data_IF_761570036409
#
_entry.id   IF_761570036409
#
_cell.length_a   1.000
_cell.length_b   1.000
_cell.length_c   1.000
_cell.angle_alpha   90.00
_cell.angle_beta   90.00
_cell.angle_gamma   90.00
#
_symmetry.space_group_name_H-M   'P 1'
#
loop_
_entity.id
_entity.type
_entity.pdbx_description
1 polymer ?
#
# COMPACT_ATOMS: atom_id res chain seq x y z
N UNK A 1 16.96 -9.59 -9.19
CA UNK A 1 15.85 -9.57 -10.00
C UNK A 1 14.29 -9.15 -9.44
N UNK A 2 13.52 -8.03 -9.90
CA UNK A 2 12.33 -7.88 -9.85
C UNK A 2 11.35 -8.16 -10.43
N UNK A 3 10.03 -9.05 -9.93
CA UNK A 3 9.38 -9.43 -10.31
C UNK A 3 7.52 -8.67 -10.61
N UNK A 4 6.85 -9.14 -11.29
CA UNK A 4 5.68 -8.56 -10.96
C UNK A 4 4.36 -9.46 -10.83
N UNK A 5 3.27 -9.69 -10.39
CA UNK A 5 2.14 -9.95 -10.74
C UNK A 5 1.03 -8.91 -10.23
N UNK A 6 -0.06 -8.59 -10.86
CA UNK A 6 -1.06 -7.62 -11.17
C UNK A 6 -2.17 -8.00 -11.83
N UNK A 7 -3.74 -8.08 -11.02
CA UNK A 7 -4.44 -8.12 -11.88
C UNK A 7 -5.80 -7.33 -10.88
N UNK A 8 -6.57 -6.37 -12.18
CA UNK A 8 -7.77 -5.80 -11.29
C UNK A 8 -8.78 -6.30 -10.85
N UNK A 9 -9.36 -5.99 -9.75
CA UNK A 9 -10.38 -6.30 -9.16
C UNK A 9 -11.93 -6.66 -10.52
N UNK A 10 -13.14 -6.66 -9.46
CA UNK A 10 -14.53 -6.52 -10.31
C UNK A 10 -15.22 -5.32 -10.54
N UNK A 11 -14.46 -4.41 -9.29
CA UNK A 11 -15.52 -3.64 -9.19
C UNK A 11 -14.95 -2.01 -9.29
N UNK A 12 -13.87 -1.47 -9.74
CA UNK A 12 -13.08 -0.58 -10.55
C UNK A 12 -12.15 -1.23 -11.63
N UNK A 13 -11.27 0.05 -11.80
CA UNK A 13 -10.19 -0.03 -12.61
C UNK A 13 -8.99 -0.49 -11.56
N UNK A 14 -7.95 -1.24 -11.71
CA UNK A 14 -6.69 -1.39 -10.91
C UNK A 14 -6.65 0.01 -10.24
N UNK A 15 -6.93 -0.29 -8.72
CA UNK A 15 -6.25 0.76 -7.90
C UNK A 15 -5.32 0.36 -7.38
N UNK A 16 -4.55 -0.60 -7.75
CA UNK A 16 -3.23 -1.35 -6.84
C UNK A 16 -2.11 -0.55 -7.74
N UNK A 17 -1.04 -0.01 -7.18
CA UNK A 17 -0.02 0.11 -7.91
C UNK A 17 1.64 -0.17 -7.36
N UNK A 18 2.29 -0.60 -7.71
CA UNK A 18 3.54 -1.05 -7.45
C UNK A 18 4.93 0.14 -8.39
N UNK A 19 6.06 0.03 -7.99
CA UNK A 19 7.22 0.60 -8.32
C UNK A 19 8.64 0.10 -7.78
N UNK A 20 9.82 0.67 -8.23
CA UNK A 20 10.93 1.00 -7.82
C UNK A 20 11.54 1.87 -8.29
N UNK A 21 12.90 2.03 -7.59
CA UNK A 21 13.85 2.92 -7.94
C UNK A 21 14.88 2.21 -7.44
N UNK A 22 16.17 2.06 -8.05
CA UNK A 22 17.31 1.31 -7.62
C UNK A 22 17.35 0.22 -6.63
N UNK A 23 17.69 0.14 -5.43
CA UNK A 23 17.39 -0.62 -4.30
C UNK A 23 16.09 -0.19 -3.41
N UNK A 24 15.07 0.06 -3.62
CA UNK A 24 14.12 0.71 -3.21
C UNK A 24 12.57 0.24 -3.96
N UNK A 25 11.76 -0.61 -3.25
CA UNK A 25 10.53 -1.51 -3.92
C UNK A 25 9.05 -0.36 -3.38
N UNK A 26 8.15 -0.58 -3.82
CA UNK A 26 6.64 -0.61 -3.64
C UNK A 26 5.22 -1.17 -3.63
N UNK A 27 4.76 -1.31 -2.80
CA UNK A 27 3.32 -1.46 -3.43
C UNK A 27 2.19 -0.78 -2.51
N UNK A 28 1.65 0.08 -3.26
CA UNK A 28 0.75 0.89 -2.69
C UNK A 28 -0.98 0.37 -3.13
N UNK A 29 -1.39 0.25 -1.90
CA UNK A 29 -2.96 0.01 -2.54
C UNK A 29 -3.93 0.91 -2.48
N UNK A 30 -4.65 1.29 -3.29
CA UNK A 30 -6.08 3.14 -3.54
C UNK A 30 -7.39 2.50 -2.61
N UNK A 31 -7.63 2.55 -1.67
CA UNK A 31 -8.55 2.45 -0.61
C UNK A 31 -10.14 2.57 -1.73
N UNK A 32 -10.80 2.13 -1.42
CA UNK A 32 -12.21 2.09 -2.58
C UNK A 32 -12.92 3.72 -2.16
N UNK A 33 -13.29 4.75 -2.99
CA UNK A 33 -13.32 5.77 -3.11
C UNK A 33 -14.81 5.48 -2.19
N UNK A 34 -15.33 6.34 -1.02
CA UNK A 34 -16.49 6.25 -0.68
C UNK A 34 -17.66 7.91 -1.11
N UNK A 35 -17.19 8.82 -1.71
CA UNK A 35 -17.29 9.93 -2.46
C UNK A 35 -17.74 9.91 -3.52
N UNK A 36 -17.80 9.29 -4.78
CA UNK A 36 -17.26 9.45 -5.92
C UNK A 36 -15.71 9.20 -6.67
N UNK A 37 -15.48 9.13 -7.48
CA UNK A 37 -13.89 8.74 -8.27
C UNK A 37 -13.76 10.16 -8.85
N UNK A 38 -14.40 11.30 -8.91
CA UNK A 38 -14.52 12.27 -9.91
C UNK A 38 -13.91 13.46 -9.34
N UNK A 39 -14.14 13.70 -8.04
CA UNK A 39 -13.41 15.14 -7.73
C UNK A 39 -12.29 15.66 -8.16
N UNK A 40 -11.05 14.87 -8.42
CA UNK A 40 -9.72 15.42 -9.00
C UNK A 40 -9.72 15.03 -10.78
N UNK A 41 -11.16 14.68 -11.73
CA UNK A 41 -10.93 14.49 -12.84
C UNK A 41 -11.16 13.00 -13.42
N UNK A 42 -11.27 12.42 -12.62
CA UNK A 42 -12.26 10.86 -12.49
C UNK A 42 -11.00 10.18 -12.71
N UNK A 43 -10.93 8.58 -12.22
CA UNK A 43 -10.19 7.78 -11.50
C UNK A 43 -9.38 7.87 -10.92
N UNK A 44 -9.81 9.13 -9.73
CA UNK A 44 -9.15 9.87 -8.92
C UNK A 44 -8.04 9.04 -7.85
N UNK A 45 -8.51 7.86 -8.03
CA UNK A 45 -7.97 6.62 -6.73
C UNK A 45 -6.74 6.34 -7.67
N UNK A 46 -6.72 5.79 -8.65
CA UNK A 46 -5.84 5.17 -9.42
C UNK A 46 -4.68 6.26 -9.92
N UNK A 47 -5.08 7.17 -10.62
CA UNK A 47 -4.25 8.68 -10.54
C UNK A 47 -3.68 9.09 -10.07
N UNK A 48 -3.94 9.26 -8.34
CA UNK A 48 -3.34 9.59 -7.32
C UNK A 48 -2.26 8.49 -6.90
N UNK A 49 -2.52 7.58 -6.83
CA UNK A 49 -1.63 6.09 -6.52
C UNK A 49 -0.47 6.18 -7.98
N UNK A 50 -0.83 6.48 -8.83
CA UNK A 50 0.15 6.39 -9.67
C UNK A 50 0.99 7.44 -9.59
N UNK A 51 0.47 9.09 -9.46
CA UNK A 51 1.45 10.44 -9.23
C UNK A 51 2.25 9.97 -7.89
N UNK A 52 2.11 9.41 -7.09
CA UNK A 52 2.31 8.87 -6.25
C UNK A 52 3.86 8.03 -5.98
N UNK A 53 3.41 7.17 -7.13
CA UNK A 53 4.75 6.04 -7.30
C UNK A 53 5.72 6.76 -8.17
N UNK A 54 5.39 7.65 -9.23
CA UNK A 54 5.71 8.58 -9.88
C UNK A 54 6.76 9.61 -9.11
N UNK A 55 6.13 10.31 -8.29
CA UNK A 55 6.68 11.07 -6.86
C UNK A 55 8.36 10.16 -5.88
N UNK A 56 7.18 8.88 -5.08
CA UNK A 56 8.48 8.12 -4.82
C UNK A 56 9.81 7.75 -5.74
N UNK A 57 9.94 7.55 -7.01
CA UNK A 57 10.97 7.16 -7.56
C UNK A 57 11.67 8.94 -7.99
N UNK A 58 11.14 9.78 -7.71
CA UNK A 58 11.97 11.32 -7.72
C UNK A 58 12.57 11.52 -6.29
N UNK A 59 12.41 10.85 -5.35
CA UNK A 59 12.58 11.07 -3.87
C UNK A 59 13.22 9.77 -3.32
N UNK A 60 13.34 8.60 -3.29
CA UNK A 60 13.98 7.96 -3.02
C UNK A 60 15.98 8.34 -3.07
N UNK A 61 16.20 8.21 -1.81
CA UNK A 61 17.40 8.89 -1.49
C UNK A 61 17.97 7.77 -0.12
N UNK A 62 19.19 7.00 -0.14
CA UNK A 62 19.59 6.38 0.92
C UNK A 62 19.98 6.60 2.45
N UNK A 63 19.62 8.84 2.21
CA UNK A 63 20.01 8.95 3.56
C UNK A 63 18.75 9.90 4.16
N UNK A 64 17.56 9.23 3.71
CA UNK A 64 16.36 9.55 4.02
C UNK A 64 15.49 8.86 4.54
N UNK A 65 14.65 8.44 5.50
CA UNK A 65 14.06 7.57 6.01
C UNK A 65 12.57 7.25 5.37
N UNK A 66 12.22 6.06 5.13
CA UNK A 66 11.58 5.78 4.07
C UNK A 66 10.24 6.64 3.74
N UNK A 67 9.73 6.43 5.51
CA UNK A 67 8.73 7.65 5.99
C UNK A 67 8.65 8.91 5.66
N UNK A 68 9.90 9.55 5.57
CA UNK A 68 10.38 10.87 4.93
C UNK A 68 10.32 10.86 3.36
N UNK A 69 11.06 9.88 2.65
CA UNK A 69 10.29 10.31 1.33
C UNK A 69 9.08 9.74 0.47
N UNK A 70 7.93 8.80 1.59
CA UNK A 70 6.85 8.64 1.11
C UNK A 70 6.00 10.48 1.49
N UNK A 71 6.69 11.31 2.68
CA UNK A 71 5.92 12.23 3.25
C UNK A 71 6.06 13.48 1.54
N UNK A 72 7.52 13.37 1.30
CA UNK A 72 7.33 14.49 0.27
C UNK A 72 7.07 14.22 -1.24
N UNK A 73 6.94 13.01 -1.32
CA UNK A 73 6.28 12.43 -2.59
C UNK A 73 4.73 12.93 -2.75
N UNK A 74 3.91 12.06 -0.92
CA UNK A 74 2.58 12.90 -1.19
C UNK A 74 2.56 14.97 -1.24
N UNK A 75 3.45 15.38 -0.42
CA UNK A 75 3.35 16.80 -0.70
C UNK A 75 3.82 17.50 -2.15
N UNK A 76 4.54 16.58 -3.23
CA UNK A 76 4.33 16.81 -4.71
C UNK A 76 3.36 16.56 -5.27
N UNK A 77 2.39 15.68 -5.12
CA UNK A 77 1.40 14.96 -5.69
C UNK A 77 0.14 16.35 -5.27
N UNK A 78 0.33 16.54 -3.56
CA UNK A 78 -0.42 17.74 -3.02
C UNK A 78 -0.61 18.89 -3.93
N UNK A 79 0.33 19.44 -4.13
CA UNK A 79 1.19 20.79 -4.59
C UNK A 79 0.71 20.79 -5.88
N UNK A 80 0.94 19.52 -6.52
CA UNK A 80 0.72 19.82 -8.12
C UNK A 80 -0.85 19.99 -8.40
N UNK A 81 -1.48 19.11 -7.36
CA UNK A 81 -3.53 19.44 -7.48
C UNK A 81 -3.87 20.45 -6.91
N UNK A 82 -2.76 21.13 -6.28
CA UNK A 82 -3.19 22.27 -5.59
C UNK A 82 -3.32 23.80 -7.17
N UNK A 83 -2.22 23.58 -7.72
CA UNK A 83 -1.84 24.32 -9.12
C UNK A 83 -2.81 24.08 -9.94
N UNK A 84 -3.44 22.78 -10.34
CA UNK A 84 -3.74 21.67 -11.54
C UNK A 84 -5.65 21.48 -11.41
N UNK A 85 -5.78 21.71 -10.33
CA UNK A 85 -7.45 21.36 -9.89
C UNK A 85 -8.32 22.71 -9.37
N UNK A 86 -9.00 23.08 -10.08
CA UNK A 86 -9.98 24.10 -9.57
C UNK A 86 -10.49 23.91 -8.44
N UNK A 87 -10.65 24.87 -7.45
CA UNK A 87 -11.55 24.57 -6.54
C UNK A 87 -11.14 23.30 -5.05
N UNK A 88 -9.37 22.78 -5.55
CA UNK A 88 -9.03 21.70 -4.40
C UNK A 88 -9.25 21.94 -3.10
N UNK A 89 -8.88 22.66 -2.71
CA UNK A 89 -8.96 23.52 -1.15
C UNK A 89 -10.16 23.68 -0.70
N UNK A 90 -11.24 23.77 -1.41
CA UNK A 90 -12.88 23.30 -1.05
C UNK A 90 -13.13 22.04 -0.73
N UNK A 91 -12.52 21.04 -1.37
CA UNK A 91 -12.47 19.47 -1.00
C UNK A 91 -11.92 18.77 0.42
N UNK A 92 -12.88 18.45 1.09
CA UNK A 92 -12.73 18.07 2.32
C UNK A 92 -11.92 17.10 2.75
N UNK A 93 -10.83 16.98 3.24
CA UNK A 93 -9.82 16.25 3.34
C UNK A 93 -10.45 14.48 3.74
N UNK A 94 -11.45 14.30 3.80
CA UNK A 94 -11.69 12.84 4.00
C UNK A 94 -12.58 12.73 2.40
N UNK A 95 -12.66 13.42 2.02
CA UNK A 95 -13.03 12.72 0.54
C UNK A 95 -11.86 12.56 -0.53
N UNK A 96 -10.74 12.82 -0.01
CA UNK A 96 -9.71 12.95 -0.74
C UNK A 96 -9.29 11.34 -1.30
N UNK A 97 -8.84 10.73 -2.05
CA UNK A 97 -7.70 9.32 -2.06
C UNK A 97 -7.32 9.21 -1.28
N UNK A 98 -7.08 8.50 -0.60
CA UNK A 98 -6.67 7.69 0.74
C UNK A 98 -5.66 5.96 0.38
N UNK A 99 -4.08 5.77 1.25
CA UNK A 99 -4.16 4.28 0.28
C UNK A 99 -3.26 3.60 1.41
N UNK A 100 -3.07 2.48 0.98
CA UNK A 100 -2.12 1.30 2.09
C UNK A 100 -1.01 1.78 1.48
N UNK A 101 0.01 1.32 2.22
CA UNK A 101 1.64 1.26 1.49
C UNK A 101 2.31 0.62 2.12
N UNK A 102 3.32 -0.23 1.68
CA UNK A 102 4.23 -0.84 2.30
C UNK A 102 5.92 -0.75 0.84
N UNK A 103 7.18 0.00 1.55
CA UNK A 103 8.19 0.18 1.39
C UNK A 103 9.23 -0.89 1.84
N UNK A 104 10.10 -0.93 0.96
CA UNK A 104 11.27 -1.93 1.53
C UNK A 104 12.55 -1.22 0.52
N UNK A 105 13.59 -0.94 1.15
CA UNK A 105 15.09 -0.65 0.89
C UNK A 105 15.89 -1.71 1.32
N UNK A 106 16.55 -2.32 0.52
CA UNK A 106 17.77 -3.13 0.37
C UNK A 106 19.02 -2.81 0.53
N UNK A 107 20.18 -2.24 1.51
CA UNK A 107 21.27 -2.20 1.82
C UNK A 107 21.97 -3.21 1.53
N UNK A 108 23.08 -3.00 1.22
CA UNK A 108 24.34 -4.05 1.96
C UNK A 108 24.31 -5.40 3.25
N UNK A 109 23.80 -4.51 4.40
CA UNK A 109 23.87 -5.12 5.53
C UNK A 109 22.72 -5.10 6.00
N UNK A 110 21.54 -4.61 5.38
CA UNK A 110 19.94 -5.06 6.29
C UNK A 110 19.12 -4.51 5.11
N UNK A 111 18.13 -4.81 5.44
CA UNK A 111 17.09 -4.88 4.99
C UNK A 111 15.90 -3.39 5.59
N UNK A 112 15.80 -2.24 5.25
CA UNK A 112 15.05 -1.58 5.90
C UNK A 112 13.25 -1.79 5.22
N UNK A 113 12.60 -1.23 5.93
CA UNK A 113 10.99 -1.58 5.35
C UNK A 113 9.85 -0.26 5.98
N UNK A 114 8.99 -0.49 5.76
CA UNK A 114 8.11 0.45 5.83
C UNK A 114 7.01 0.06 5.41
N UNK A 115 5.50 0.32 6.80
CA UNK A 115 4.68 -0.19 6.45
C UNK A 115 3.02 1.07 6.82
N UNK A 116 2.35 0.88 6.27
CA UNK A 116 1.07 2.23 6.87
C UNK A 116 -0.28 1.30 6.17
N UNK A 117 -0.84 1.42 6.93
CA UNK A 117 -2.07 0.28 6.51
C UNK A 117 -1.90 -1.01 6.39
N UNK A 118 -2.70 -1.56 5.68
CA UNK A 118 -2.69 -3.26 5.67
C UNK A 118 -2.10 -4.00 4.40
N UNK A 119 -1.20 -3.29 3.56
CA UNK A 119 -0.48 -3.92 2.32
C UNK A 119 0.76 -4.93 3.67
N UNK A 120 1.23 -6.09 3.20
CA UNK A 120 2.01 -6.48 3.47
C UNK A 120 3.28 -7.22 2.80
N UNK A 121 4.61 -7.22 3.98
CA UNK A 121 5.92 -7.64 3.51
C UNK A 121 5.67 -9.21 3.92
N UNK A 122 6.59 -10.04 2.82
CA UNK A 122 6.72 -11.79 3.51
C UNK A 122 8.28 -11.51 3.02
N UNK A 123 9.36 -12.17 4.21
CA UNK A 123 10.36 -12.70 3.85
C UNK A 123 10.60 -13.43 4.81
N UNK A 124 11.44 -14.25 4.70
CA UNK A 124 12.33 -15.19 5.56
C UNK A 124 11.09 -16.17 6.76
N UNK A 125 10.40 -16.22 5.75
CA UNK A 125 9.18 -16.89 6.71
C UNK A 125 8.43 -16.40 7.43
N UNK A 126 8.27 -14.89 7.87
CA UNK A 126 7.47 -13.93 8.28
C UNK A 126 6.94 -12.53 7.50
N UNK A 127 5.90 -12.45 7.98
CA UNK A 127 5.23 -11.60 7.67
C UNK A 127 5.18 -10.07 8.65
N UNK A 128 5.24 -8.92 7.89
CA UNK A 128 5.99 -7.48 8.51
C UNK A 128 4.60 -6.62 8.08
N UNK A 129 4.35 -5.86 8.85
CA UNK A 129 2.96 -4.84 8.12
C UNK A 129 2.38 -4.15 9.51
N UNK A 130 2.11 -3.05 9.12
CA UNK A 130 1.39 -2.23 10.32
C UNK A 130 0.18 -3.12 11.16
N UNK A 131 0.83 -3.30 11.97
CA UNK A 131 -0.81 -3.83 13.14
C UNK A 131 -2.16 -2.98 13.47
N UNK A 132 -1.01 -1.66 12.99
CA UNK A 132 -2.36 -0.50 14.05
C UNK A 132 -3.73 -0.52 13.38
N UNK A 133 -3.77 -1.03 12.18
CA UNK A 133 -5.00 -0.95 11.17
C UNK A 133 -6.04 -2.20 11.14
N UNK A 134 -5.50 -3.34 12.52
CA UNK A 134 -6.24 -4.78 12.82
C UNK A 134 -7.07 -4.00 13.79
N UNK A 135 -7.25 -2.40 14.26
CA UNK A 135 -8.19 -2.00 15.03
C UNK A 135 -9.18 -1.49 14.63
N UNK A 136 -9.32 -0.97 13.60
CA UNK A 136 -10.26 -0.52 12.35
C UNK A 136 -11.09 -1.34 11.46
N UNK A 137 -10.11 -2.75 10.83
CA UNK A 137 -11.00 -4.08 10.46
C UNK A 137 -11.68 -4.09 11.70
N UNK A 138 -11.37 -4.49 13.28
CA UNK A 138 -12.22 -5.07 14.16
C UNK A 138 -13.71 -4.43 14.43
N UNK A 139 -13.30 -2.89 14.37
CA UNK A 139 -14.46 -2.36 14.48
C UNK A 139 -15.39 -1.79 13.12
N UNK A 140 -15.01 -2.56 11.69
CA UNK A 140 -15.84 -2.07 10.65
C UNK A 140 -16.30 -3.87 10.59
N UNK A 141 -16.12 -4.66 11.41
CA UNK A 141 -16.98 -5.85 11.07
C UNK A 141 -17.48 -5.93 12.24
N UNK A 142 -18.03 -4.58 12.86
CA UNK A 142 -19.18 -5.38 13.98
C UNK A 142 -20.67 -5.14 12.90
N UNK A 143 -21.60 -5.67 13.71
CA UNK A 143 -22.92 -5.65 13.14
C UNK A 143 -23.28 -4.05 13.10
N UNK A 144 -23.71 -3.15 12.02
CA UNK A 144 -24.41 -2.06 12.28
C UNK A 144 -25.07 -2.24 10.99
N UNK A 145 -25.91 -1.43 11.42
CA UNK A 145 -27.44 -1.22 10.66
C UNK A 145 -27.11 -0.46 8.83
N UNK A 146 -26.34 0.51 9.95
CA UNK A 146 -25.79 1.15 8.03
C UNK A 146 -24.16 1.18 8.30
N UNK A 147 -23.38 0.89 7.47
CA UNK A 147 -21.89 0.16 6.85
C UNK A 147 -21.73 1.51 6.41
N UNK A 148 -22.55 2.45 5.62
CA UNK A 148 -21.78 3.63 5.21
C UNK A 148 -21.32 4.73 6.10
N UNK A 149 -22.28 4.52 6.79
CA UNK A 149 -22.21 6.11 7.95
C UNK A 149 -21.21 5.62 8.71
N UNK A 150 -20.94 4.30 9.44
CA UNK A 150 -19.42 3.51 10.11
C UNK A 150 -18.25 4.27 8.95
N UNK A 151 -18.28 4.00 7.97
CA UNK A 151 -16.81 3.94 7.01
C UNK A 151 -16.97 5.43 6.70
N UNK A 152 -18.28 5.93 6.60
CA UNK A 152 -17.72 7.99 6.75
C UNK A 152 -17.45 8.71 8.21
N UNK A 153 -17.53 8.05 9.23
CA UNK A 153 -17.48 8.43 10.27
C UNK A 153 -15.99 7.81 10.42
N UNK A 154 -15.37 6.93 10.12
CA UNK A 154 -14.19 6.46 10.30
C UNK A 154 -13.26 7.16 9.32
N UNK A 155 -13.36 7.60 8.32
CA UNK A 155 -12.81 7.86 7.35
C UNK A 155 -12.70 9.78 8.25
N UNK A 156 -13.83 10.45 8.35
CA UNK A 156 -13.84 11.55 9.07
C UNK A 156 -12.81 11.77 10.28
N UNK A 157 -12.47 10.45 10.58
CA UNK A 157 -11.50 10.95 12.20
C UNK A 157 -9.70 10.40 11.31
N UNK A 158 -9.57 9.75 9.91
CA UNK A 158 -8.34 9.39 9.50
C UNK A 158 -7.30 10.60 9.55
N UNK A 159 -6.53 10.21 10.15
CA UNK A 159 -5.09 11.18 10.44
C UNK A 159 -5.36 12.01 11.93
N UNK A 160 -6.20 11.85 12.46
CA UNK A 160 -6.32 12.89 13.21
C UNK A 160 -5.46 12.73 14.88
N UNK A 161 -4.74 12.87 15.30
CA UNK A 161 -4.11 12.59 16.31
C UNK A 161 -5.19 13.00 17.72
N UNK A 162 -5.90 13.79 17.69
CA UNK A 162 -6.30 13.91 18.71
C UNK A 162 -7.22 13.06 19.46
N UNK A 163 -7.85 11.82 18.24
CA UNK A 163 -8.79 10.67 17.91
C UNK A 163 -8.30 9.45 18.39
N UNK A 164 -8.59 9.00 19.54
CA UNK A 164 -7.57 7.86 19.79
C UNK A 164 -8.58 6.47 18.96
N UNK A 165 -9.72 7.07 18.61
CA UNK A 165 -10.85 5.98 17.73
C UNK A 165 -10.04 6.05 16.16
N UNK A 166 -9.35 7.08 15.59
CA UNK A 166 -8.98 6.97 14.20
C UNK A 166 -7.95 6.36 13.87
N UNK A 167 -7.28 6.76 12.77
CA UNK A 167 -6.08 5.03 12.20
C UNK A 167 -5.37 6.16 11.37
N UNK A 168 -4.34 5.81 11.26
CA UNK A 168 -3.41 6.30 10.33
C UNK A 168 -3.33 5.74 9.22
N UNK A 169 -3.34 6.46 7.74
CA UNK A 169 -3.08 5.97 6.49
C UNK A 169 -2.66 6.72 5.44
N UNK A 170 -2.49 6.60 4.39
CA UNK A 170 -1.41 6.99 3.66
C UNK A 170 -2.46 8.26 2.89
N UNK A 171 -2.40 9.45 2.89
CA UNK A 171 -3.23 10.96 2.29
C UNK A 171 -1.96 12.09 1.79
N UNK A 172 -2.61 12.37 0.25
CA UNK A 172 -1.70 13.55 0.08
C UNK A 172 -1.49 15.07 0.86
N UNK A 173 -1.84 14.90 2.04
CA UNK A 173 -1.20 15.79 2.78
C UNK A 173 -0.49 15.30 3.71
N UNK A 174 0.07 14.32 3.56
CA UNK A 174 1.39 13.53 3.99
C UNK A 174 1.34 13.22 6.01
N UNK A 175 0.24 13.90 6.62
CA UNK A 175 -0.33 13.45 7.92
C UNK A 175 0.00 12.36 8.27
N UNK A 176 -0.38 10.84 7.87
CA UNK A 176 0.01 9.57 8.40
C UNK A 176 1.49 8.96 8.14
N UNK A 177 2.24 9.65 7.22
CA UNK A 177 3.24 9.02 7.06
C UNK A 177 4.43 8.49 8.07
N UNK A 178 4.26 9.60 9.43
CA UNK A 178 5.28 9.89 10.24
C UNK A 178 4.30 8.63 11.38
N UNK A 179 3.62 7.82 11.49
CA UNK A 179 3.14 7.24 12.12
C UNK A 179 3.02 5.47 11.10
N UNK A 180 3.37 4.89 10.49
CA UNK A 180 3.71 3.88 9.59
C UNK A 180 4.36 3.30 10.50
N UNK A 181 4.92 1.90 10.44
CA UNK A 181 5.55 1.27 11.10
C UNK A 181 6.56 0.93 10.56
N UNK A 182 8.19 1.46 10.84
CA UNK A 182 9.60 1.28 10.56
C UNK A 182 10.36 0.24 10.72
N UNK A 183 11.02 -0.59 10.49
CA UNK A 183 12.16 -1.61 11.19
C UNK A 183 13.12 -1.52 10.16
N UNK A 184 14.51 -2.06 10.78
CA UNK A 184 15.57 -2.61 9.77
C UNK A 184 16.49 -3.68 10.35
N UNK A 185 16.20 -4.69 9.53
CA UNK A 185 16.23 -6.00 9.89
C UNK A 185 17.82 -6.59 9.14
N UNK A 186 18.93 -7.39 9.41
CA UNK A 186 19.85 -8.08 9.20
C UNK A 186 19.13 -8.62 7.77
N UNK A 187 20.63 -8.37 6.50
CA UNK A 187 20.26 -8.79 5.08
C UNK A 187 20.61 -10.38 4.71
N UNK A 188 21.25 -11.03 5.76
CA UNK A 188 21.23 -12.54 6.28
C UNK A 188 20.18 -13.90 6.34
N UNK A 189 20.73 -14.55 4.85
CA UNK A 189 19.89 -15.79 4.59
C UNK A 189 18.23 -15.10 4.13
N UNK A 190 18.42 -13.94 3.47
CA UNK A 190 17.23 -13.26 2.55
C UNK A 190 17.57 -13.11 1.53
N UNK A 191 16.55 -14.55 0.62
CA UNK A 191 16.71 -14.78 -0.50
C UNK A 191 15.48 -14.29 -1.40
N UNK A 192 14.39 -13.97 -0.62
CA UNK A 192 13.38 -13.40 -1.82
C UNK A 192 12.58 -12.51 -0.98
N UNK A 193 12.01 -11.39 -1.20
CA UNK A 193 11.26 -10.52 -0.67
C UNK A 193 10.03 -10.37 -1.35
N UNK A 194 8.79 -10.09 -0.57
CA UNK A 194 7.43 -10.33 -1.67
C UNK A 194 6.77 -8.96 -0.79
N UNK A 195 6.20 -7.86 -1.29
CA UNK A 195 5.35 -7.41 -1.37
C UNK A 195 3.87 -7.19 -1.80
N UNK A 196 3.18 -7.01 -1.09
CA UNK A 196 1.70 -7.25 -1.44
C UNK A 196 0.56 -6.65 -0.59
N UNK A 197 -0.92 -6.32 -1.60
CA UNK A 197 -1.84 -5.31 -1.46
C UNK A 197 -2.60 -6.45 -0.20
N UNK A 198 -3.72 -5.86 -0.13
CA UNK A 198 -4.52 -6.79 0.71
C UNK A 198 -5.32 -8.07 -0.05
N UNK A 199 -5.96 -7.49 -0.99
CA UNK A 199 -6.59 -8.51 -1.66
C UNK A 199 -5.41 -9.50 -2.14
N UNK A 200 -4.27 -9.35 -2.46
CA UNK A 200 -3.48 -10.47 -2.55
C UNK A 200 -3.21 -11.52 -1.06
N UNK A 201 -3.04 -10.31 -0.25
CA UNK A 201 -3.01 -11.07 1.25
C UNK A 201 -4.38 -12.31 1.67
N UNK A 202 -5.20 -11.99 0.82
CA UNK A 202 -6.54 -12.83 1.11
C UNK A 202 -6.40 -13.92 0.20
N UNK A 203 -6.16 -14.18 -1.15
CA UNK A 203 -5.23 -15.07 -1.60
C UNK A 203 -4.38 -16.27 -1.23
N UNK A 204 -3.35 -15.28 -0.45
CA UNK A 204 -2.09 -15.99 0.03
C UNK A 204 -2.24 -16.39 1.51
N UNK A 205 -3.56 -17.27 1.86
CA UNK A 205 -3.76 -17.68 3.63
C UNK A 205 -2.62 -18.15 4.19
N UNK A 206 -2.00 -18.92 3.87
CA UNK A 206 -1.30 -19.44 4.92
C UNK A 206 0.42 -19.28 4.35
N UNK A 207 0.61 -18.50 2.80
CA UNK A 207 1.82 -17.68 2.90
C UNK A 207 2.81 -19.48 2.47
N UNK A 208 2.05 -20.71 2.26
CA UNK A 208 3.32 -21.74 2.38
C UNK A 208 3.69 -21.59 0.92
N UNK A 209 2.88 -20.85 -0.36
CA UNK A 209 3.51 -20.83 -1.53
C UNK A 209 4.50 -20.26 -1.87
N UNK A 210 5.05 -19.01 -0.78
CA UNK A 210 6.00 -17.79 -0.96
C UNK A 210 7.17 -18.76 -0.17
N UNK A 211 6.94 -19.80 0.50
CA UNK A 211 8.14 -20.19 1.36
C UNK A 211 9.44 -20.83 0.70
N UNK A 212 8.86 -21.09 -0.51
CA UNK A 212 9.69 -22.11 -1.35
C UNK A 212 9.85 -21.09 -2.07
N UNK A 213 10.29 -19.92 -2.18
CA UNK A 213 10.87 -18.83 -3.24
C UNK A 213 10.62 -19.11 -4.50
N UNK A 214 9.32 -19.11 -4.61
CA UNK A 214 8.54 -19.15 -6.20
C UNK A 214 8.65 -17.95 -6.79
N UNK A 215 8.85 -18.24 -7.54
CA UNK A 215 8.86 -17.12 -9.09
C UNK A 215 7.41 -16.37 -8.99
N UNK A 216 6.99 -15.25 -8.81
CA UNK A 216 5.18 -14.85 -9.18
C UNK A 216 5.10 -14.79 -10.65
N UNK A 217 6.24 -14.98 -11.65
CA UNK A 217 5.57 -15.09 -12.96
C UNK A 217 5.90 -16.31 -13.45
N UNK A 218 5.92 -17.40 -12.43
CA UNK A 218 5.98 -18.96 -12.46
C UNK A 218 4.05 -19.28 -12.92
N UNK A 219 4.35 -20.19 -14.09
CA UNK A 219 2.65 -20.84 -14.33
C UNK A 219 1.92 -21.74 -12.64
N UNK A 220 2.86 -21.94 -12.08
CA UNK A 220 2.58 -22.58 -10.39
C UNK A 220 1.82 -21.80 -10.18
N UNK A 221 2.62 -20.85 -9.63
CA UNK A 221 1.89 -19.55 -9.09
C UNK A 221 0.67 -18.53 -9.54
N UNK A 222 0.75 -18.59 -11.35
CA UNK A 222 -0.43 -18.33 -11.96
C UNK A 222 -1.37 -19.40 -11.24
N UNK A 223 -1.17 -20.66 -11.87
CA UNK A 223 -2.31 -21.53 -11.33
C UNK A 223 -2.65 -21.26 -10.00
N UNK A 224 -1.97 -20.90 -9.24
CA UNK A 224 -2.31 -20.44 -7.57
C UNK A 224 -2.96 -20.01 -7.48
N UNK A 225 -3.01 -18.92 -8.18
CA UNK A 225 -3.83 -17.38 -7.82
C UNK A 225 -5.27 -17.47 -8.63
N UNK A 226 -5.39 -18.41 -10.12
CA UNK A 226 -6.56 -18.37 -10.34
C UNK A 226 -7.61 -19.84 -9.79
N UNK A 227 -7.08 -20.69 -8.96
CA UNK A 227 -7.45 -21.64 -8.18
C UNK A 227 -8.23 -20.87 -6.85
N UNK A 228 -7.34 -19.57 -6.36
CA UNK A 228 -8.00 -18.47 -4.91
C UNK A 228 -9.12 -17.41 -5.34
N UNK A 229 -8.63 -16.98 -6.84
CA UNK A 229 -9.62 -15.82 -6.67
C UNK A 229 -10.65 -15.38 -6.18
N UNK A 230 -11.11 -16.52 -6.01
CA UNK A 230 -12.66 -16.44 -5.74
C UNK A 230 -13.35 -16.20 -4.62
N UNK A 231 -11.68 -15.95 -3.89
CA UNK A 231 -11.72 -15.48 -2.78
C UNK A 231 -11.75 -14.17 -2.34
N UNK A 232 -11.54 -13.00 -3.70
CA UNK A 232 -11.55 -11.41 -3.13
C UNK A 232 -12.24 -11.24 -4.80
N UNK A 233 -12.77 -10.41 -4.61
CA UNK A 233 -13.03 -9.29 -5.60
C UNK A 233 -12.05 -7.75 -5.68
N UNK A 234 -11.26 -7.99 -5.03
CA UNK A 234 -10.61 -7.08 -4.99
C UNK A 234 -9.35 -7.00 -5.60
N UNK A 235 -8.53 -5.77 -5.95
CA UNK A 235 -7.57 -5.75 -6.84
C UNK A 235 -6.25 -6.60 -5.97
N UNK A 236 -5.57 -7.42 -7.12
CA UNK A 236 -4.40 -8.28 -6.47
C UNK A 236 -2.81 -7.88 -6.97
N UNK A 237 -2.25 -7.16 -6.07
CA UNK A 237 -0.50 -7.22 -6.68
C UNK A 237 -0.07 -7.69 -5.39
N UNK A 238 1.44 -8.59 -6.30
CA UNK A 238 2.63 -8.77 -5.46
C UNK A 238 3.85 -8.42 -6.21
N UNK A 239 4.87 -7.93 -5.50
CA UNK A 239 6.17 -7.48 -6.62
C UNK A 239 7.22 -8.34 -5.37
N UNK A 240 7.92 -9.44 -6.00
CA UNK A 240 8.78 -10.22 -5.66
C UNK A 240 10.80 -9.49 -6.07
N UNK A 241 11.37 -9.23 -4.97
CA UNK A 241 12.81 -9.29 -5.05
C UNK A 241 14.00 -10.49 -4.87
N UNK A 242 14.02 -10.64 -5.78
CA UNK A 242 15.44 -12.02 -5.83
C UNK A 242 16.43 -11.01 -5.37
N UNK A 243 17.11 -11.22 -4.51
CA UNK A 243 18.43 -11.28 -3.77
C UNK A 243 19.38 -12.50 -4.12
N UNK A 244 20.28 -11.71 -5.27
CA UNK A 244 21.56 -12.47 -5.32
C UNK A 244 22.20 -13.15 -4.56
N UNK A 245 22.70 -14.19 -4.17
CA UNK A 245 23.82 -14.43 -3.12
C UNK A 245 24.96 -14.48 -3.81
N UNK A 246 25.82 -13.32 -2.46
CA UNK A 246 27.28 -13.11 -3.37
C UNK A 246 27.58 -14.48 -3.22
#
# INVERSE_FOLDING_TARGET
>A
MIEVFTQEGTKHVNQDIYGWQGNTMWVIDGATPLFGDDLLGGNDVQKTMQNISDALKRHVDDKQSLSNVLYHACKDVESEYRHTISGYDLIEKYKLPTFAITIVRVNNMNIEWYGLGDCEIYMHGKVYRDESFDRVNKRNQKEVSDKFALHRETRMLLNDKNHPEGYWIGSLDGAGCVYGKQESIAREDIENIYLYSDGMSTILQDKSILMDGIDVNDSVFENYIQKYRYLTTDDITILQMQLKGE
#
